data_IF_019164813968
#
_entry.id   IF_019164813968
#
_cell.length_a   1.000
_cell.length_b   1.000
_cell.length_c   1.000
_cell.angle_alpha   90.00
_cell.angle_beta   90.00
_cell.angle_gamma   90.00
#
_symmetry.space_group_name_H-M   'P 1'
#
loop_
_entity.id
_entity.type
_entity.pdbx_description
1 polymer ?
#
# COMPACT_ATOMS: atom_id res chain seq x y z
N UNK A 1 -0.67 -62.05 51.84
CA UNK A 1 -0.68 -61.30 50.19
C UNK A 1 -0.92 -59.56 50.06
N UNK A 2 0.38 -59.22 49.57
CA UNK A 2 0.22 -58.00 48.48
C UNK A 2 1.86 -57.71 48.68
N UNK A 3 2.09 -57.23 47.62
CA UNK A 3 3.12 -56.98 47.12
C UNK A 3 3.41 -55.39 46.92
N UNK A 4 4.92 -55.19 46.65
CA UNK A 4 5.18 -53.86 45.90
C UNK A 4 5.32 -52.69 46.97
N UNK A 5 7.05 -52.39 47.27
CA UNK A 5 8.01 -52.11 46.92
C UNK A 5 7.47 -50.46 46.72
N UNK A 6 8.50 -49.65 47.33
CA UNK A 6 9.18 -48.39 47.68
C UNK A 6 9.43 -48.15 45.70
N UNK A 7 8.89 -47.34 44.95
CA UNK A 7 9.41 -46.84 44.08
C UNK A 7 9.40 -45.12 43.90
N UNK A 8 10.06 -44.76 44.68
CA UNK A 8 10.93 -43.51 44.44
C UNK A 8 10.07 -42.59 43.26
N UNK A 9 9.28 -41.30 43.45
CA UNK A 9 8.51 -40.32 42.80
C UNK A 9 9.86 -39.21 42.94
N UNK A 10 10.79 -39.89 42.28
CA UNK A 10 12.08 -38.64 42.17
C UNK A 10 12.55 -39.11 40.77
N UNK A 11 11.44 -39.38 39.91
CA UNK A 11 12.12 -39.31 38.53
C UNK A 11 11.02 -38.76 37.38
N UNK A 12 10.47 -38.29 38.06
CA UNK A 12 9.37 -37.72 37.00
C UNK A 12 9.49 -35.48 36.70
N UNK A 13 10.59 -35.57 38.04
CA UNK A 13 10.77 -33.94 37.88
C UNK A 13 12.10 -33.97 36.72
N UNK A 14 13.13 -34.55 36.06
CA UNK A 14 14.17 -34.32 35.07
C UNK A 14 13.71 -34.35 34.01
N UNK A 15 12.78 -34.34 33.39
CA UNK A 15 12.30 -34.32 31.65
C UNK A 15 11.93 -32.48 31.20
N UNK A 16 11.90 -31.48 31.99
CA UNK A 16 11.41 -30.67 31.83
C UNK A 16 12.94 -29.24 31.66
N UNK A 17 13.87 -29.90 31.60
CA UNK A 17 15.20 -29.00 31.33
C UNK A 17 15.56 -29.06 30.12
N UNK A 18 15.17 -29.42 29.30
CA UNK A 18 15.76 -28.95 27.65
C UNK A 18 14.56 -28.62 26.45
N UNK A 19 13.98 -27.36 27.03
CA UNK A 19 13.53 -26.81 25.57
C UNK A 19 13.85 -25.33 25.71
N UNK A 20 14.86 -25.00 25.72
CA UNK A 20 15.51 -23.97 24.66
C UNK A 20 14.67 -23.08 24.14
N UNK A 21 15.55 -21.57 24.63
CA UNK A 21 15.46 -20.40 23.83
C UNK A 21 14.73 -19.52 23.87
N UNK A 22 15.16 -18.69 24.81
CA UNK A 22 14.68 -17.36 24.65
C UNK A 22 15.83 -16.67 23.51
N UNK A 23 14.88 -16.25 22.34
CA UNK A 23 15.94 -15.08 21.61
C UNK A 23 14.52 -14.19 21.09
N UNK A 24 13.51 -13.70 21.18
CA UNK A 24 12.63 -12.57 20.82
C UNK A 24 13.61 -11.33 20.83
N UNK A 25 14.53 -11.32 19.46
CA UNK A 25 14.89 -9.80 19.39
C UNK A 25 13.49 -9.19 18.82
N UNK A 26 12.98 -8.00 19.49
CA UNK A 26 12.01 -7.33 18.94
C UNK A 26 11.85 -6.26 17.67
N UNK A 27 13.79 -6.76 17.26
CA UNK A 27 14.54 -5.68 16.03
C UNK A 27 13.83 -6.28 14.60
N UNK A 28 13.14 -7.72 14.26
CA UNK A 28 12.31 -8.10 12.97
C UNK A 28 10.99 -8.24 12.70
N UNK A 29 10.25 -7.94 13.60
CA UNK A 29 9.26 -7.84 13.45
C UNK A 29 8.61 -6.37 12.16
N UNK A 30 9.56 -6.13 11.15
CA UNK A 30 10.00 -5.57 10.21
C UNK A 30 9.36 -6.31 9.35
N UNK A 31 8.90 -6.95 8.37
CA UNK A 31 8.48 -8.12 7.38
C UNK A 31 7.61 -8.82 6.95
N UNK A 32 6.48 -8.83 7.91
CA UNK A 32 5.62 -9.34 7.82
C UNK A 32 3.81 -8.90 8.59
N UNK A 33 3.57 -8.20 7.88
CA UNK A 33 1.70 -7.94 7.90
C UNK A 33 1.53 -7.87 6.30
N UNK A 34 1.46 -9.29 5.78
CA UNK A 34 0.93 -8.87 4.67
C UNK A 34 -0.18 -10.13 4.52
N UNK A 35 -0.84 -10.11 5.16
CA UNK A 35 -2.32 -11.27 5.34
C UNK A 35 -3.54 -10.55 5.65
N UNK A 36 -4.00 -9.67 4.67
CA UNK A 36 -5.20 -8.95 4.71
C UNK A 36 -5.44 -8.38 3.47
N UNK A 37 -5.37 -7.90 2.48
CA UNK A 37 -5.80 -7.20 1.41
C UNK A 37 -5.63 -7.84 0.55
N UNK A 38 -5.92 -8.78 0.10
CA UNK A 38 -6.24 -9.94 -1.62
C UNK A 38 -7.14 -9.39 -2.34
N UNK A 39 -7.79 -8.41 -2.15
CA UNK A 39 -9.51 -8.34 -2.94
C UNK A 39 -9.62 -6.94 -3.63
N UNK A 40 -8.27 -6.36 -3.65
CA UNK A 40 -8.80 -4.72 -4.38
C UNK A 40 -7.36 -4.89 -5.74
N UNK A 41 -6.26 -5.24 -5.67
CA UNK A 41 -5.17 -4.99 -6.64
C UNK A 41 -5.56 -5.31 -7.14
N UNK A 42 -6.51 -4.62 -8.53
CA UNK A 42 -6.93 -4.64 -9.86
C UNK A 42 -5.99 -4.51 -10.78
N UNK A 43 -4.93 -5.21 -11.05
CA UNK A 43 -4.45 -4.92 -12.40
C UNK A 43 -3.30 -4.52 -12.16
N UNK A 44 -2.87 -3.05 -11.56
CA UNK A 44 -2.48 -2.23 -10.77
C UNK A 44 -1.57 -2.65 -9.75
N UNK A 45 0.31 -2.14 -10.63
CA UNK A 45 1.35 -2.27 -9.29
C UNK A 45 1.42 -0.85 -8.96
N UNK A 46 1.95 -1.51 -6.98
CA UNK A 46 2.02 -0.44 -6.00
C UNK A 46 2.64 0.60 -6.71
N UNK A 47 2.43 2.08 -6.36
CA UNK A 47 3.03 3.11 -6.59
C UNK A 47 4.52 3.62 -6.13
N UNK A 48 5.00 3.66 -6.37
CA UNK A 48 7.10 3.59 -5.97
C UNK A 48 6.89 4.18 -4.09
N UNK A 49 7.98 3.96 -3.79
CA UNK A 49 8.12 4.87 -2.40
C UNK A 49 8.32 6.28 -2.48
N UNK A 50 9.12 6.66 -4.17
CA UNK A 50 9.36 8.05 -4.73
C UNK A 50 7.89 9.06 -4.39
N UNK A 51 6.78 8.75 -4.59
CA UNK A 51 5.47 9.06 -4.73
C UNK A 51 5.12 8.76 -3.44
N UNK A 52 5.54 8.39 -2.34
CA UNK A 52 5.07 8.31 -0.92
C UNK A 52 5.84 9.75 -0.23
N UNK A 53 7.02 9.79 -0.62
CA UNK A 53 8.18 10.98 -0.27
C UNK A 53 7.69 12.22 -0.36
N UNK A 54 6.59 11.89 -1.84
CA UNK A 54 6.82 13.75 -3.00
C UNK A 54 5.90 14.10 -1.30
N UNK A 55 4.78 13.47 -0.94
CA UNK A 55 3.58 14.24 -0.21
C UNK A 55 3.51 13.51 1.35
N UNK A 56 4.48 13.13 1.52
CA UNK A 56 4.55 11.75 2.87
C UNK A 56 2.81 11.39 2.54
N UNK A 57 2.71 10.62 2.44
CA UNK A 57 1.74 10.18 2.24
C UNK A 57 1.48 8.76 3.02
N UNK A 58 0.42 8.27 3.99
CA UNK A 58 0.41 6.93 4.68
C UNK A 58 0.25 5.66 4.17
N UNK A 59 -0.76 5.87 2.73
CA UNK A 59 -1.06 5.10 2.14
C UNK A 59 -1.36 5.60 0.33
N UNK A 60 -1.16 4.55 -0.34
CA UNK A 60 -0.89 4.26 -1.80
C UNK A 60 -1.85 3.16 -2.32
N UNK A 61 -2.66 3.47 -3.20
CA UNK A 61 -3.57 2.89 -4.33
C UNK A 61 -3.66 2.98 -5.49
N UNK A 62 -3.72 1.87 -5.92
CA UNK A 62 -4.19 1.95 -7.96
C UNK A 62 -5.62 1.55 -8.22
N UNK A 63 -6.58 1.92 -8.64
CA UNK A 63 -7.61 1.32 -9.41
C UNK A 63 -7.31 1.24 -10.52
N UNK A 64 -7.51 0.33 -11.63
CA UNK A 64 -7.61 0.35 -12.67
C UNK A 64 -9.20 0.00 -13.46
N UNK A 65 -9.36 1.16 -14.36
CA UNK A 65 -10.65 0.87 -14.78
C UNK A 65 -10.47 0.88 -15.90
N UNK A 66 -11.49 -0.11 -17.01
CA UNK A 66 -11.30 -0.46 -18.75
C UNK A 66 -12.86 -0.60 -18.95
N UNK A 67 -13.44 0.85 -19.12
CA UNK A 67 -14.71 0.35 -20.18
C UNK A 67 -14.44 0.12 -21.39
N UNK A 68 -15.40 -0.61 -21.96
CA UNK A 68 -15.81 -0.67 -23.45
C UNK A 68 -17.15 0.02 -23.51
N UNK A 69 -17.19 1.48 -23.82
CA UNK A 69 -18.24 1.88 -24.04
C UNK A 69 -18.79 2.07 -25.45
N UNK A 70 -19.78 2.27 -26.31
CA UNK A 70 -20.40 2.77 -27.64
C UNK A 70 -19.61 3.37 -27.96
N UNK A 71 -18.91 4.69 -27.65
CA UNK A 71 -18.37 5.62 -28.20
C UNK A 71 -16.55 5.43 -27.79
N UNK A 72 -15.87 4.33 -27.93
CA UNK A 72 -14.95 4.07 -27.51
C UNK A 72 -14.44 3.27 -26.15
N UNK A 73 -13.26 2.29 -25.86
CA UNK A 73 -12.65 1.82 -24.70
C UNK A 73 -12.19 3.55 -24.28
N UNK A 74 -12.73 3.75 -22.88
CA UNK A 74 -12.63 4.77 -22.14
C UNK A 74 -11.39 4.23 -21.27
N UNK A 75 -10.57 3.89 -20.69
CA UNK A 75 -9.22 3.60 -19.84
C UNK A 75 -8.96 4.34 -19.01
N UNK A 76 -9.02 4.31 -17.60
CA UNK A 76 -8.73 5.25 -16.63
C UNK A 76 -7.45 5.19 -15.27
N UNK A 77 -6.58 5.37 -14.92
CA UNK A 77 -5.93 4.81 -14.28
C UNK A 77 -6.25 5.93 -12.97
N UNK A 78 -6.54 5.21 -11.52
CA UNK A 78 -6.71 6.13 -10.56
C UNK A 78 -5.66 6.01 -9.29
N UNK A 79 -4.97 6.88 -9.04
CA UNK A 79 -4.33 6.71 -8.29
C UNK A 79 -4.22 7.41 -7.11
N UNK A 80 -4.57 6.76 -5.60
CA UNK A 80 -5.56 7.26 -4.35
C UNK A 80 -3.99 7.43 -3.66
N UNK A 81 -4.12 8.86 -3.11
CA UNK A 81 -2.68 8.95 -2.24
C UNK A 81 -3.56 9.80 -0.85
N UNK A 82 -3.17 8.37 0.44
CA UNK A 82 -4.04 8.99 1.58
C UNK A 82 -3.61 9.84 2.60
N UNK A 83 -3.73 10.79 3.15
CA UNK A 83 -3.27 11.16 4.25
C UNK A 83 -2.13 11.63 4.42
N UNK A 84 -1.69 12.41 3.21
CA UNK A 84 -0.54 13.32 3.17
C UNK A 84 -0.01 14.69 3.63
N UNK A 85 0.78 15.42 3.75
CA UNK A 85 1.53 16.41 4.86
C UNK A 85 0.40 17.23 4.01
N UNK A 86 -0.28 18.30 4.44
CA UNK A 86 -0.98 19.06 4.20
C UNK A 86 -0.15 20.71 3.91
N UNK A 87 0.23 20.26 4.22
CA UNK A 87 1.56 21.35 3.60
C UNK A 87 2.58 21.54 2.45
N UNK A 88 2.95 19.72 1.97
CA UNK A 88 2.94 19.36 1.00
C UNK A 88 1.86 19.29 -0.49
N UNK A 89 0.65 19.08 0.26
CA UNK A 89 -0.46 19.15 -0.83
C UNK A 89 -0.73 20.28 -1.24
N UNK A 90 -1.56 21.50 0.00
CA UNK A 90 -2.10 22.66 0.03
C UNK A 90 -1.01 23.99 -0.92
N UNK A 91 0.31 23.93 -0.86
CA UNK A 91 0.84 24.83 -1.92
C UNK A 91 0.63 24.87 -3.19
N UNK A 92 0.92 23.86 -3.91
CA UNK A 92 0.98 23.28 -5.65
C UNK A 92 0.06 22.05 -5.57
N UNK A 93 -0.86 21.74 -5.25
CA UNK A 93 -1.42 20.54 -5.34
C UNK A 93 -1.50 19.87 -7.01
N UNK A 94 -2.05 20.70 -7.53
CA UNK A 94 -1.77 20.41 -9.26
C UNK A 94 -0.35 19.95 -9.87
N UNK A 95 0.79 20.93 -8.97
CA UNK A 95 2.12 20.32 -9.84
C UNK A 95 2.71 19.09 -8.74
N UNK A 96 2.05 18.50 -7.73
CA UNK A 96 2.28 17.55 -6.93
C UNK A 96 1.54 16.52 -7.45
N UNK A 97 0.12 16.70 -7.88
CA UNK A 97 -0.40 15.50 -8.45
C UNK A 97 0.56 15.07 -9.95
N UNK A 98 0.75 15.76 -10.99
CA UNK A 98 1.56 15.93 -12.18
C UNK A 98 2.53 14.89 -11.57
N UNK A 99 3.23 15.25 -10.81
CA UNK A 99 4.71 14.89 -10.58
C UNK A 99 4.22 13.42 -10.06
N UNK A 100 3.24 12.99 -9.03
CA UNK A 100 2.80 11.67 -9.23
C UNK A 100 2.25 10.59 -9.93
N UNK A 101 1.40 11.21 -10.86
CA UNK A 101 1.24 10.62 -12.32
C UNK A 101 2.50 10.52 -13.40
N UNK A 102 3.41 11.23 -13.33
CA UNK A 102 4.42 11.38 -14.16
C UNK A 102 5.19 9.76 -13.59
N UNK A 103 6.02 10.24 -12.49
CA UNK A 103 6.20 8.89 -11.53
C UNK A 103 5.52 7.54 -12.28
N UNK A 104 4.41 7.53 -11.66
CA UNK A 104 3.81 5.98 -11.78
C UNK A 104 3.09 5.82 -13.50
N UNK A 105 3.26 6.58 -14.35
CA UNK A 105 3.21 5.99 -15.75
C UNK A 105 4.58 6.08 -16.41
N UNK A 106 5.44 6.61 -15.96
CA UNK A 106 7.31 6.05 -15.85
C UNK A 106 7.38 4.90 -15.59
N UNK A 107 7.12 4.64 -14.40
CA UNK A 107 7.53 2.84 -13.89
C UNK A 107 6.25 1.69 -14.44
N UNK A 108 5.22 2.40 -14.58
CA UNK A 108 4.09 1.28 -14.80
C UNK A 108 4.03 0.66 -16.33
N UNK A 109 4.65 -0.33 -16.91
CA UNK A 109 4.88 -1.02 -18.09
C UNK A 109 3.66 -0.78 -18.90
N UNK A 110 2.82 -1.11 -18.18
CA UNK A 110 1.08 -0.88 -19.49
C UNK A 110 0.56 0.35 -19.36
N UNK A 111 1.10 1.50 -19.03
CA UNK A 111 0.14 3.22 -18.89
C UNK A 111 -0.12 3.28 -19.77
N UNK A 112 0.71 2.92 -21.32
CA UNK A 112 0.30 3.19 -22.48
C UNK A 112 -0.89 2.47 -23.21
N UNK A 113 -1.77 1.35 -22.61
CA UNK A 113 -3.04 1.23 -22.36
C UNK A 113 -3.89 2.26 -22.21
N UNK A 114 -3.71 3.22 -21.30
CA UNK A 114 -4.44 4.18 -20.91
C UNK A 114 -4.49 5.32 -21.26
N UNK A 115 -5.69 5.85 -20.96
CA UNK A 115 -5.92 6.87 -21.94
C UNK A 115 -5.56 8.09 -20.58
N UNK A 116 -6.00 7.88 -19.46
CA UNK A 116 -6.39 8.79 -18.47
C UNK A 116 -6.28 8.40 -17.21
N UNK A 117 -5.19 9.29 -16.47
CA UNK A 117 -4.47 9.09 -15.18
C UNK A 117 -4.82 10.16 -14.49
N UNK A 118 -5.93 9.74 -13.10
CA UNK A 118 -6.34 10.42 -12.42
C UNK A 118 -5.69 10.60 -10.87
N UNK A 119 -5.46 11.47 -10.27
CA UNK A 119 -4.79 11.49 -8.97
C UNK A 119 -5.60 11.88 -7.93
N UNK A 120 -5.92 11.03 -7.23
CA UNK A 120 -7.01 11.68 -5.79
C UNK A 120 -5.91 11.93 -4.34
N UNK A 121 -6.17 13.15 -3.82
CA UNK A 121 -5.24 13.36 -2.83
C UNK A 121 -6.60 13.37 -1.47
N UNK A 122 -6.30 12.25 -0.48
CA UNK A 122 -7.58 12.06 0.06
C UNK A 122 -7.35 12.11 1.27
N UNK A 123 -7.90 12.86 2.31
CA UNK A 123 -7.81 13.11 3.56
C UNK A 123 -8.83 12.83 4.85
N UNK A 124 -8.57 11.79 5.55
CA UNK A 124 -9.58 11.13 6.58
C UNK A 124 -9.39 11.72 8.05
N UNK A 125 -10.59 11.82 8.53
CA UNK A 125 -10.25 12.47 10.11
C UNK A 125 -10.15 10.59 10.57
N UNK A 126 -8.97 11.29 11.69
CA UNK A 126 -8.81 9.74 12.56
C UNK A 126 -9.53 9.43 13.49
N UNK A 127 -10.72 10.11 13.91
CA UNK A 127 -11.47 10.12 14.68
C UNK A 127 -13.01 9.53 13.68
N UNK A 128 -13.19 9.89 13.17
CA UNK A 128 -13.97 9.01 11.87
C UNK A 128 -13.53 8.74 10.68
N UNK A 129 -13.56 7.74 10.56
CA UNK A 129 -12.66 7.63 9.04
C UNK A 129 -13.74 7.40 8.01
N UNK A 130 -15.08 7.68 8.14
CA UNK A 130 -15.95 7.91 7.07
C UNK A 130 -16.45 9.28 6.66
N UNK A 131 -15.28 10.16 7.57
CA UNK A 131 -15.42 11.49 7.24
C UNK A 131 -14.06 11.73 6.59
N UNK A 132 -13.97 12.43 4.56
CA UNK A 132 -13.30 12.47 4.38
C UNK A 132 -13.15 13.65 3.67
N UNK A 133 -12.28 14.14 2.83
CA UNK A 133 -12.08 15.12 1.89
C UNK A 133 -11.24 14.70 0.53
N UNK A 134 -11.76 14.94 -0.48
CA UNK A 134 -10.92 14.71 -1.41
C UNK A 134 -10.73 15.36 -2.38
N UNK A 135 -9.66 15.35 -3.12
CA UNK A 135 -9.05 16.52 -4.33
C UNK A 135 -8.88 15.39 -5.41
N UNK A 136 -8.86 15.73 -6.82
CA UNK A 136 -8.65 15.28 -7.81
C UNK A 136 -7.83 15.84 -8.99
N UNK A 137 -7.02 15.22 -9.59
CA UNK A 137 -6.41 16.15 -10.78
C UNK A 137 -6.72 15.43 -11.64
N UNK A 138 -6.46 15.67 -12.71
CA UNK A 138 -6.95 14.35 -14.06
C UNK A 138 -5.46 15.02 -15.04
N UNK A 139 -4.70 13.80 -15.58
CA UNK A 139 -3.90 14.37 -16.65
C UNK A 139 -4.15 13.02 -17.82
N UNK A 140 -4.06 13.78 -19.34
CA UNK A 140 -3.69 12.31 -19.81
C UNK A 140 -2.57 11.78 -20.07
N UNK A 141 -2.33 10.73 -20.13
CA UNK A 141 -1.24 9.95 -20.25
C UNK A 141 -0.56 9.93 -20.93
N UNK A 142 -0.88 10.29 -22.28
CA UNK A 142 -0.25 11.01 -23.57
C UNK A 142 0.62 12.14 -23.04
N UNK A 143 0.70 12.75 -22.35
CA UNK A 143 1.39 13.96 -22.32
C UNK A 143 2.82 13.71 -21.63
N UNK A 144 2.88 12.45 -20.51
CA UNK A 144 4.25 11.91 -20.11
C UNK A 144 4.96 11.28 -21.30
N UNK A 145 4.03 10.63 -22.42
CA UNK A 145 5.17 10.41 -23.63
C UNK A 145 5.82 11.14 -24.26
N UNK A 146 5.00 12.13 -24.74
CA UNK A 146 5.12 13.49 -25.92
C UNK A 146 6.41 14.57 -25.84
N UNK A 147 6.35 15.05 -24.47
CA UNK A 147 7.71 15.80 -24.24
C UNK A 147 7.37 15.78 -22.74
N UNK A 148 8.56 15.89 -21.76
CA UNK A 148 8.35 16.25 -20.23
C UNK A 148 8.46 17.81 -19.95
N UNK A 149 7.09 18.36 -20.10
CA UNK A 149 7.42 19.72 -19.71
C UNK A 149 8.37 20.28 -18.48
N UNK A 150 9.45 21.18 -18.44
CA UNK A 150 10.07 21.22 -17.72
C UNK A 150 9.81 21.71 -16.44
#
# INVERSE_FOLDING_TARGET
MNSSKAISFSFLLYLILFTSSCACDPEKIAGLVFSGMENVMGKGFMPSDEIRALGDFQNLSVQLSKNSTQDGKQSTIFLLLENGDPLLIGKQPEILARKCAEIYVRDFENASDYQQITVQFIQRDLSNPDNFAMQEYEFQVADFFSNPQP
#
